data_IF_507065846764
#
_entry.id   IF_507065846764
#
_cell.length_a   1.000
_cell.length_b   1.000
_cell.length_c   1.000
_cell.angle_alpha   90.00
_cell.angle_beta   90.00
_cell.angle_gamma   90.00
#
_symmetry.space_group_name_H-M   'P 1'
#
loop_
_entity.id
_entity.type
_entity.pdbx_description
1 polymer ?
#
# COMPACT_ATOMS: atom_id res chain seq x y z
N UNK A 1 8.58 -0.50 0.62
CA UNK A 1 9.15 0.40 -0.35
C UNK A 1 10.33 -0.03 -1.21
N UNK A 2 11.48 -0.61 -0.40
CA UNK A 2 12.90 -0.57 -1.31
C UNK A 2 12.43 -1.77 -2.35
N UNK A 3 11.81 -2.94 -2.07
CA UNK A 3 11.43 -3.60 -2.75
C UNK A 3 10.61 -3.27 -4.07
N UNK A 4 9.67 -1.79 -4.09
CA UNK A 4 8.71 -1.48 -5.19
C UNK A 4 9.98 -0.65 -5.38
N UNK A 5 10.80 0.29 -4.89
CA UNK A 5 11.59 0.66 -5.62
C UNK A 5 12.39 -0.30 -6.90
N UNK A 6 12.94 -1.27 -6.27
CA UNK A 6 13.78 -2.40 -6.85
C UNK A 6 12.66 -2.82 -8.08
N UNK A 7 11.59 -2.88 -7.95
CA UNK A 7 10.20 -3.38 -9.34
C UNK A 7 10.60 -2.17 -10.31
N UNK A 8 10.49 -1.21 -9.57
CA UNK A 8 10.40 0.11 -10.94
C UNK A 8 11.74 -0.01 -11.53
N UNK A 9 13.02 -0.23 -11.16
CA UNK A 9 14.21 -0.47 -11.89
C UNK A 9 14.88 -1.52 -12.36
N UNK A 10 13.63 -2.47 -11.97
CA UNK A 10 14.03 -3.85 -13.11
C UNK A 10 14.05 -3.79 -14.62
N UNK A 11 14.67 -4.16 -15.53
CA UNK A 11 14.59 -4.25 -16.69
C UNK A 11 14.14 -5.40 -17.23
N UNK A 12 14.47 -6.57 -16.53
CA UNK A 12 13.44 -7.66 -16.53
C UNK A 12 11.88 -7.83 -16.34
N UNK A 13 10.70 -8.31 -17.09
CA UNK A 13 9.33 -7.73 -16.80
C UNK A 13 8.73 -8.72 -15.80
N UNK A 14 9.48 -10.03 -15.73
CA UNK A 14 9.29 -10.68 -14.66
C UNK A 14 9.79 -10.58 -13.25
N UNK A 15 10.76 -10.10 -13.38
CA UNK A 15 11.38 -9.53 -12.34
C UNK A 15 10.68 -8.49 -11.13
N UNK A 16 10.29 -7.86 -12.08
CA UNK A 16 9.50 -6.46 -11.80
C UNK A 16 8.01 -6.66 -11.05
N UNK A 17 7.41 -7.32 -11.85
CA UNK A 17 5.89 -7.80 -11.35
C UNK A 17 6.50 -8.90 -9.91
N UNK A 18 7.14 -9.43 -9.84
CA UNK A 18 7.80 -10.39 -9.04
C UNK A 18 8.08 -9.58 -7.20
N UNK A 19 9.23 -8.36 -7.71
CA UNK A 19 9.37 -7.21 -6.92
C UNK A 19 7.90 -6.59 -5.95
N UNK A 20 7.58 -6.46 -7.14
CA UNK A 20 5.89 -5.56 -7.02
C UNK A 20 5.06 -6.39 -6.49
N UNK A 21 4.91 -7.95 -6.30
CA UNK A 21 4.18 -8.67 -5.70
C UNK A 21 4.44 -8.89 -4.09
N UNK A 22 5.77 -9.19 -4.18
CA UNK A 22 6.86 -8.91 -2.80
C UNK A 22 6.22 -7.45 -1.84
N UNK A 23 6.76 -6.48 -2.95
CA UNK A 23 6.17 -5.15 -1.99
C UNK A 23 4.79 -4.95 -1.75
N UNK A 24 3.74 -5.43 -2.40
CA UNK A 24 2.14 -5.82 -2.01
C UNK A 24 2.08 -6.44 -0.93
N UNK A 25 2.17 -7.43 -0.80
CA UNK A 25 2.13 -8.92 0.21
C UNK A 25 3.13 -7.96 2.03
N UNK A 26 4.18 -7.70 1.71
CA UNK A 26 4.84 -6.80 2.92
C UNK A 26 3.68 -5.50 3.19
N UNK A 27 3.27 -4.79 1.99
CA UNK A 27 2.28 -3.73 2.87
C UNK A 27 0.96 -4.55 3.04
N UNK A 28 0.16 -5.60 2.71
CA UNK A 28 -0.73 -6.08 3.18
C UNK A 28 -0.35 -6.88 4.66
N UNK A 29 0.72 -6.94 4.89
CA UNK A 29 1.43 -7.87 6.41
C UNK A 29 0.91 -6.52 7.74
N UNK A 30 1.20 -4.81 6.93
CA UNK A 30 1.99 -3.90 7.81
C UNK A 30 0.48 -3.36 7.84
N UNK A 31 -0.28 -3.09 7.32
CA UNK A 31 -1.84 -3.26 7.12
C UNK A 31 -2.67 -3.97 8.10
N UNK A 32 -2.34 -5.17 8.35
CA UNK A 32 -2.80 -5.91 9.20
C UNK A 32 -2.17 -6.08 11.12
N UNK A 33 -0.83 -5.81 11.00
CA UNK A 33 -0.53 -5.38 11.71
C UNK A 33 -1.11 -4.02 12.77
N UNK A 34 -1.54 -2.84 11.38
CA UNK A 34 -2.15 -1.33 11.62
C UNK A 34 -3.48 -1.76 12.43
N UNK A 35 -4.66 -2.74 11.69
CA UNK A 35 -5.55 -3.20 11.83
C UNK A 35 -5.75 -3.79 13.44
N UNK A 36 -4.84 -5.07 13.53
CA UNK A 36 -4.91 -5.69 14.40
C UNK A 36 -4.33 -5.40 15.57
N UNK A 37 -3.24 -5.19 15.85
CA UNK A 37 -2.48 -4.94 16.93
C UNK A 37 -2.77 -3.63 17.58
N UNK A 38 -2.16 -2.91 16.91
CA UNK A 38 -2.49 -1.17 16.53
C UNK A 38 -4.03 -1.04 16.99
N UNK A 39 -4.95 -1.87 16.29
CA UNK A 39 -6.20 -1.11 16.89
C UNK A 39 -6.93 -1.82 18.03
N UNK A 40 -6.35 -3.37 18.40
CA UNK A 40 -6.45 -3.88 19.82
C UNK A 40 -5.90 -2.82 20.91
N UNK A 41 -4.79 -2.23 21.12
CA UNK A 41 -4.06 -1.20 21.73
C UNK A 41 -4.93 -0.42 21.53
N UNK A 42 -5.39 0.69 20.81
CA UNK A 42 -6.28 1.50 20.36
C UNK A 42 -7.70 1.64 21.25
N UNK A 43 -7.69 -0.31 21.45
CA UNK A 43 -9.34 -0.39 21.85
C UNK A 43 -9.42 -0.24 23.58
N UNK A 44 -7.98 0.35 24.02
CA UNK A 44 -8.22 0.46 25.91
C UNK A 44 -7.81 1.41 26.10
N UNK A 45 -8.16 2.49 24.69
CA UNK A 45 -8.09 3.80 25.40
C UNK A 45 -9.70 4.90 25.00
N UNK A 46 -9.85 5.84 25.50
CA UNK A 46 -11.08 6.48 25.58
C UNK A 46 -11.77 6.75 24.27
N UNK A 47 -12.98 6.91 24.03
CA UNK A 47 -13.83 6.64 22.99
C UNK A 47 -13.31 7.72 21.87
N UNK A 48 -13.03 9.11 22.27
CA UNK A 48 -12.38 10.04 21.46
C UNK A 48 -11.77 9.79 20.56
N UNK A 49 -10.41 9.43 21.04
CA UNK A 49 -9.49 8.68 20.84
C UNK A 49 -9.43 7.68 19.76
N UNK A 50 -10.27 6.49 20.26
CA UNK A 50 -10.84 5.31 19.23
C UNK A 50 -11.44 5.63 18.24
N UNK A 51 -12.14 6.69 18.08
CA UNK A 51 -13.19 7.58 17.01
C UNK A 51 -11.71 7.85 15.84
N UNK A 52 -10.90 8.77 16.65
CA UNK A 52 -9.74 9.77 15.84
C UNK A 52 -8.88 8.20 14.94
N UNK A 53 -8.85 7.36 15.79
CA UNK A 53 -7.56 6.20 15.69
C UNK A 53 -8.42 5.26 14.26
N UNK A 54 -9.69 5.31 14.43
CA UNK A 54 -10.58 4.73 13.52
C UNK A 54 -10.78 5.40 12.01
N UNK A 55 -10.76 6.49 12.15
CA UNK A 55 -10.75 7.58 10.84
C UNK A 55 -9.39 7.71 10.45
N UNK A 56 -8.12 8.03 10.84
CA UNK A 56 -7.16 7.44 10.47
C UNK A 56 -6.71 6.62 9.83
N UNK A 57 -7.19 5.35 10.44
CA UNK A 57 -6.67 3.59 10.12
C UNK A 57 -7.46 3.88 8.60
N UNK A 58 -8.93 4.01 8.32
CA UNK A 58 -9.59 3.94 7.44
C UNK A 58 -9.07 5.06 5.94
N UNK A 59 -8.21 6.05 6.33
CA UNK A 59 -7.76 6.59 5.44
C UNK A 59 -6.48 6.08 4.69
N UNK A 60 -5.58 5.45 5.92
CA UNK A 60 -4.79 4.77 5.58
C UNK A 60 -4.83 3.70 4.89
N UNK A 61 -5.59 2.61 4.81
CA UNK A 61 -6.50 1.65 4.50
C UNK A 61 -6.70 1.62 3.09
N UNK A 62 -6.92 2.54 2.65
CA UNK A 62 -8.20 3.53 1.42
C UNK A 62 -7.01 3.85 0.61
N UNK A 63 -6.31 4.73 0.86
CA UNK A 63 -5.27 5.62 0.31
C UNK A 63 -3.77 4.77 0.06
N UNK A 64 -3.33 3.61 0.97
CA UNK A 64 -2.29 3.05 1.05
C UNK A 64 -2.62 1.70 0.03
N UNK A 65 -3.98 0.73 -0.23
CA UNK A 65 -4.36 0.29 -0.92
C UNK A 65 -4.43 0.54 -2.77
N UNK A 66 -4.57 1.91 -2.76
CA UNK A 66 -4.64 2.46 -3.89
C UNK A 66 -3.04 2.09 -4.78
N UNK A 67 -2.06 2.83 -3.93
CA UNK A 67 -0.67 2.84 -4.69
C UNK A 67 -0.47 1.46 -5.12
N UNK A 68 -0.50 -0.10 -5.01
CA UNK A 68 0.18 -0.79 -6.31
C UNK A 68 -1.00 -1.17 -7.13
N UNK A 69 -2.19 -0.87 -7.20
CA UNK A 69 -2.93 -0.64 -8.10
C UNK A 69 -2.78 0.37 -9.09
N UNK A 70 -2.30 1.78 -8.48
CA UNK A 70 -2.07 2.76 -9.40
C UNK A 70 -0.76 2.69 -10.57
N UNK A 71 0.46 1.69 -9.72
CA UNK A 71 1.26 1.51 -10.07
C UNK A 71 1.17 -0.15 -11.27
N UNK A 72 0.63 -0.57 -10.53
CA UNK A 72 0.24 -1.45 -12.12
C UNK A 72 -0.36 -1.12 -13.39
N UNK A 73 -1.67 -0.45 -13.10
CA UNK A 73 -2.22 0.40 -14.22
C UNK A 73 -1.49 1.43 -14.80
N UNK A 74 -0.55 1.96 -14.29
CA UNK A 74 0.83 3.07 -14.71
C UNK A 74 1.72 2.86 -15.52
N UNK A 75 2.45 3.33 -16.21
CA UNK A 75 3.31 2.88 -16.81
C UNK A 75 5.02 2.05 -16.89
N UNK A 76 4.91 2.38 -15.45
CA UNK A 76 5.44 1.04 -14.77
C UNK A 76 4.96 -0.14 -14.67
N UNK A 77 3.50 -0.36 -15.22
CA UNK A 77 3.08 -1.84 -15.05
C UNK A 77 2.31 -2.22 -16.25
N UNK A 78 0.70 -1.98 -16.26
CA UNK A 78 0.28 -2.13 -17.73
C UNK A 78 0.22 -1.16 -19.23
N UNK A 79 0.87 0.00 -18.49
CA UNK A 79 0.81 0.55 -19.38
C UNK A 79 -0.82 1.13 -19.79
N UNK A 80 -1.97 0.84 -18.95
CA UNK A 80 -3.32 1.35 -19.56
C UNK A 80 -3.46 3.19 -19.19
N UNK A 81 -2.91 3.38 -18.09
CA UNK A 81 -2.81 5.19 -18.21
C UNK A 81 -1.22 5.40 -18.09
N UNK A 82 -1.13 6.97 -18.91
CA UNK A 82 -0.38 7.62 -19.01
C UNK A 82 0.73 8.51 -18.16
N UNK A 83 1.67 8.48 -18.78
CA UNK A 83 2.40 9.60 -17.43
C UNK A 83 1.48 10.61 -17.17
N UNK A 84 0.64 11.30 -17.97
CA UNK A 84 -0.19 12.42 -17.24
C UNK A 84 -1.35 12.15 -16.25
N UNK A 85 -1.57 11.29 -16.52
CA UNK A 85 -2.56 10.60 -15.73
C UNK A 85 -2.26 9.33 -14.26
N UNK A 86 -1.10 9.29 -14.50
CA UNK A 86 -0.44 8.79 -13.12
C UNK A 86 0.19 9.38 -12.69
N UNK A 87 0.33 10.57 -12.44
CA UNK A 87 0.78 11.68 -11.73
C UNK A 87 -0.39 12.66 -10.78
#
# INVERSE_FOLDING_TARGET
IVTGLAAALMKIPVARYAFWTISTIAMLFVLYYLVVVVGEAASDADEDTQATFNTLRNIILVSWAIYPVAWLVGTEGLGLVGLFGET
#
